data_IF_535346719760
#
_entry.id   IF_535346719760
#
_cell.length_a   1.000
_cell.length_b   1.000
_cell.length_c   1.000
_cell.angle_alpha   90.00
_cell.angle_beta   90.00
_cell.angle_gamma   90.00
#
_symmetry.space_group_name_H-M   'P 1'
#
loop_
_entity.id
_entity.type
_entity.pdbx_description
1 polymer ?
#
# COMPACT_ATOMS: atom_id res chain seq x y z
N UNK A 1 -18.54 -16.71 13.61
CA UNK A 1 -17.84 -17.32 12.76
C UNK A 1 -17.90 -16.45 11.70
N UNK A 2 -19.16 -17.47 10.85
CA UNK A 2 -18.91 -16.69 9.16
C UNK A 2 -19.35 -15.40 9.07
N UNK A 3 -19.89 -14.90 9.86
CA UNK A 3 -20.55 -13.14 9.72
C UNK A 3 -19.07 -11.67 9.69
N UNK A 4 -18.37 -12.97 11.14
CA UNK A 4 -17.17 -12.15 11.66
C UNK A 4 -15.78 -11.65 9.95
N UNK A 5 -15.82 -13.34 9.53
CA UNK A 5 -15.04 -13.50 8.32
C UNK A 5 -15.48 -12.44 7.22
N UNK A 6 -16.76 -12.56 7.41
CA UNK A 6 -17.44 -11.36 5.38
C UNK A 6 -16.75 -10.21 6.22
N UNK A 7 -16.91 -9.72 7.20
CA UNK A 7 -16.63 -8.46 7.60
C UNK A 7 -15.12 -8.30 7.92
N UNK A 8 -14.09 -9.03 7.43
CA UNK A 8 -12.70 -9.12 7.53
C UNK A 8 -12.15 -8.75 6.01
N UNK A 9 -13.15 -9.64 5.34
CA UNK A 9 -12.44 -9.46 4.00
C UNK A 9 -13.01 -8.32 3.31
N UNK A 10 -14.04 -8.08 3.58
CA UNK A 10 -14.71 -6.66 3.41
C UNK A 10 -14.10 -5.07 3.73
N UNK A 11 -13.76 -5.18 4.96
CA UNK A 11 -13.18 -4.48 5.32
C UNK A 11 -11.37 -4.25 4.75
N UNK A 12 -10.96 -5.53 4.23
CA UNK A 12 -9.52 -5.69 3.71
C UNK A 12 -9.44 -5.37 1.74
N UNK A 13 -11.04 -5.44 1.66
CA UNK A 13 -11.02 -5.19 0.21
C UNK A 13 -11.90 -3.44 -0.01
N UNK A 14 -12.21 -2.85 1.08
CA UNK A 14 -12.31 -1.23 1.08
C UNK A 14 -11.64 -0.78 1.19
N UNK A 15 -10.07 -1.07 2.59
CA UNK A 15 -9.42 -0.48 2.35
C UNK A 15 -7.76 -0.75 1.69
N UNK A 16 -7.82 -2.14 0.79
CA UNK A 16 -7.20 -2.03 -0.09
C UNK A 16 -7.78 -0.98 -1.45
N UNK A 17 -8.57 -1.15 -1.87
CA UNK A 17 -9.30 -0.32 -2.71
C UNK A 17 -8.40 1.24 -2.44
N UNK A 18 -8.84 1.79 -1.38
CA UNK A 18 -8.48 3.16 -1.51
C UNK A 18 -7.07 2.89 -1.07
N UNK A 19 -6.42 2.86 -0.39
CA UNK A 19 -4.55 2.44 0.08
C UNK A 19 -4.26 2.00 -1.68
N UNK A 20 -4.83 1.15 -2.48
CA UNK A 20 -4.05 1.41 -3.73
C UNK A 20 -4.42 2.26 -4.77
N UNK A 21 -5.74 3.26 -4.63
CA UNK A 21 -5.75 4.22 -5.18
C UNK A 21 -4.88 5.59 -4.83
N UNK A 22 -4.80 5.66 -3.67
CA UNK A 22 -3.70 6.25 -2.86
C UNK A 22 -2.43 6.28 -2.88
N UNK A 23 -2.30 5.16 -2.65
CA UNK A 23 -0.60 5.26 -2.78
C UNK A 23 -0.05 4.80 -1.67
N UNK A 24 -0.80 5.01 -0.24
CA UNK A 24 -0.58 5.03 0.86
C UNK A 24 0.10 3.64 1.86
N UNK A 25 0.89 3.20 0.70
CA UNK A 25 2.20 2.15 0.75
C UNK A 25 3.25 1.95 1.69
N UNK A 26 3.24 2.94 2.67
CA UNK A 26 3.73 3.53 3.89
C UNK A 26 4.62 4.77 3.88
N UNK A 27 4.28 5.58 2.31
CA UNK A 27 5.18 6.71 1.57
C UNK A 27 4.50 7.67 2.30
N UNK A 28 3.46 7.79 2.83
CA UNK A 28 2.72 9.15 3.51
C UNK A 28 3.70 10.46 3.51
N UNK A 29 5.39 9.99 4.21
CA UNK A 29 6.02 10.70 4.92
C UNK A 29 7.64 10.97 3.66
N UNK A 30 7.67 9.48 3.25
CA UNK A 30 9.18 9.36 2.09
C UNK A 30 8.51 10.03 1.11
N UNK A 31 7.39 9.72 0.63
CA UNK A 31 7.79 10.24 -0.97
C UNK A 31 7.26 11.67 -1.06
N UNK A 32 6.53 12.54 -0.04
CA UNK A 32 7.24 13.58 -0.53
C UNK A 32 8.45 14.29 -0.01
N UNK A 33 9.03 13.58 0.90
CA UNK A 33 10.36 13.78 1.05
C UNK A 33 11.68 13.19 -0.12
N UNK A 34 11.31 12.26 -0.85
CA UNK A 34 11.89 12.28 -1.86
C UNK A 34 11.24 12.78 -3.09
N UNK A 35 10.41 13.23 -3.19
CA UNK A 35 9.96 14.82 -4.18
C UNK A 35 10.32 15.65 -4.00
N UNK A 36 10.25 16.49 -3.15
CA UNK A 36 10.85 17.43 -2.60
C UNK A 36 12.12 17.53 -2.04
N UNK A 37 12.88 17.24 -0.98
CA UNK A 37 14.29 17.33 -0.77
C UNK A 37 15.18 16.50 -2.05
N UNK A 38 14.33 15.18 -2.85
CA UNK A 38 15.47 14.53 -3.55
C UNK A 38 15.33 14.56 -5.34
N UNK A 39 14.06 15.51 -5.62
CA UNK A 39 13.85 15.63 -6.56
C UNK A 39 13.54 14.04 -7.46
N UNK A 40 12.95 13.26 -7.33
CA UNK A 40 12.68 12.21 -7.79
C UNK A 40 11.16 12.02 -8.93
N UNK A 41 11.14 11.71 -9.71
CA UNK A 41 9.61 11.97 -10.31
C UNK A 41 8.90 10.82 -9.40
N UNK A 42 7.42 11.43 -8.80
CA UNK A 42 6.49 10.78 -8.07
C UNK A 42 6.41 9.40 -8.56
N UNK A 43 6.76 8.82 -9.42
CA UNK A 43 6.89 6.88 -9.92
C UNK A 43 7.88 6.52 -9.53
N UNK A 44 8.94 7.02 -9.30
CA UNK A 44 10.01 6.28 -8.58
C UNK A 44 10.06 6.78 -7.19
N UNK A 45 9.78 7.99 -6.81
CA UNK A 45 9.45 8.52 -5.13
C UNK A 45 8.49 7.11 -4.34
N UNK A 46 7.52 6.56 -5.02
CA UNK A 46 6.30 5.64 -4.76
C UNK A 46 6.85 4.59 -5.30
N UNK A 47 7.91 4.01 -5.79
CA UNK A 47 8.76 2.53 -5.97
C UNK A 47 9.95 2.24 -5.15
N UNK A 48 10.15 3.51 -4.91
CA UNK A 48 11.81 3.77 -3.92
C UNK A 48 10.81 3.29 -2.41
N UNK A 49 9.85 4.26 -2.32
CA UNK A 49 9.10 4.02 -0.33
C UNK A 49 8.16 2.54 -0.69
N UNK A 50 7.95 2.03 -1.64
CA UNK A 50 7.35 0.63 -2.04
C UNK A 50 8.71 -0.53 -1.68
N UNK A 51 9.75 -0.24 -2.14
CA UNK A 51 10.80 -1.07 -1.67
C UNK A 51 11.66 -1.07 -0.28
N UNK A 52 11.58 -0.03 -0.05
CA UNK A 52 12.41 0.59 1.66
C UNK A 52 11.20 -0.14 2.76
N UNK A 53 9.80 -0.26 1.99
CA UNK A 53 8.76 -0.42 3.46
C UNK A 53 8.49 -1.86 3.25
N UNK A 54 8.17 -2.66 2.28
CA UNK A 54 7.96 -3.90 2.32
C UNK A 54 8.95 -5.00 2.61
N UNK A 55 9.81 -5.02 2.44
CA UNK A 55 11.32 -5.99 2.47
C UNK A 55 12.02 -6.02 4.09
N UNK A 56 12.25 -4.42 4.17
CA UNK A 56 12.98 -4.62 6.00
C UNK A 56 12.18 -4.15 6.80
N UNK A 57 11.14 -3.19 6.67
CA UNK A 57 10.31 -2.88 7.73
C UNK A 57 9.54 -4.19 7.82
N UNK A 58 8.00 -3.68 6.83
CA UNK A 58 7.09 -5.20 7.04
C UNK A 58 7.88 -6.56 7.12
N UNK A 59 8.51 -6.87 6.84
CA UNK A 59 8.92 -7.98 7.03
C UNK A 59 9.50 -8.38 8.74
N UNK A 60 10.60 -7.43 8.70
CA UNK A 60 10.95 -7.75 10.45
C UNK A 60 10.19 -7.53 11.35
N UNK A 61 9.12 -6.07 11.16
CA UNK A 61 8.09 -5.87 12.10
C UNK A 61 6.90 -7.25 12.17
N UNK A 62 6.84 -7.68 10.93
CA UNK A 62 5.71 -8.94 11.10
C UNK A 62 6.47 -10.16 11.66
N UNK A 63 7.44 -10.56 11.76
CA UNK A 63 8.34 -11.51 11.61
C UNK A 63 8.82 -11.38 14.10
N UNK A 64 8.81 -10.20 14.00
CA UNK A 64 9.10 -9.63 15.17
C UNK A 64 7.35 -10.10 16.18
N UNK A 65 6.35 -9.56 15.75
CA UNK A 65 5.37 -9.40 16.60
C UNK A 65 4.61 -10.96 16.03
N UNK A 66 5.26 -11.71 15.42
CA UNK A 66 4.80 -13.24 15.17
C UNK A 66 5.45 -13.92 16.20
N UNK A 67 6.67 -13.82 16.81
CA UNK A 67 7.54 -14.45 17.76
C UNK A 67 7.13 -14.24 18.76
N UNK A 68 6.00 -13.35 19.08
CA UNK A 68 5.51 -12.46 20.31
C UNK A 68 4.23 -13.56 20.54
N UNK A 69 3.61 -14.18 19.43
CA UNK A 69 2.09 -14.63 19.28
C UNK A 69 1.24 -13.40 19.95
N UNK A 70 1.69 -12.23 19.36
CA UNK A 70 0.65 -11.19 18.84
C UNK A 70 -0.23 -11.46 17.77
N UNK A 71 0.46 -12.11 16.79
CA UNK A 71 -0.50 -12.42 15.23
C UNK A 71 -1.12 -13.19 15.18
N UNK A 72 -2.62 -12.59 14.98
CA UNK A 72 -4.07 -13.93 14.98
C UNK A 72 -3.82 -14.11 13.32
N UNK A 73 -3.02 -15.40 12.76
CA UNK A 73 -3.03 -15.73 11.28
C UNK A 73 -4.28 -15.50 10.27
N UNK A 74 -5.11 -16.09 10.95
CA UNK A 74 -6.49 -16.41 10.38
C UNK A 74 -7.34 -15.13 10.75
N UNK A 75 -6.85 -14.47 11.09
CA UNK A 75 -7.79 -12.70 10.93
C UNK A 75 -7.07 -12.11 9.86
N UNK A 76 -5.48 -12.37 10.00
CA UNK A 76 -4.72 -11.90 9.06
C UNK A 76 -5.06 -11.89 7.34
N UNK A 77 -4.74 -13.46 7.25
CA UNK A 77 -5.12 -14.38 6.10
C UNK A 77 -6.42 -13.59 5.40
N UNK A 78 -7.76 -13.41 5.88
CA UNK A 78 -9.10 -12.98 5.73
C UNK A 78 -8.88 -11.43 5.36
N UNK A 79 -7.72 -10.76 5.78
CA UNK A 79 -7.90 -9.73 5.63
C UNK A 79 -6.66 -9.32 4.59
N UNK A 80 -6.04 -10.20 4.36
CA UNK A 80 -4.50 -10.21 3.14
C UNK A 80 -5.38 -10.33 1.89
N UNK A 81 -6.21 -11.63 1.81
CA UNK A 81 -7.02 -11.97 0.19
C UNK A 81 -7.81 -10.64 -0.26
N UNK A 82 -9.27 -10.30 0.73
CA UNK A 82 -9.42 -8.89 0.60
C UNK A 82 -8.94 -7.97 0.21
N UNK A 83 -7.28 -6.91 0.96
CA UNK A 83 -6.71 -6.38 0.41
C UNK A 83 -5.65 -6.68 -0.53
N UNK A 84 -5.53 -8.04 -0.59
CA UNK A 84 -4.91 -8.33 -2.34
C UNK A 84 -5.96 -7.92 -3.45
N UNK A 85 -7.00 -8.25 -3.48
CA UNK A 85 -7.90 -8.12 -4.70
C UNK A 85 -8.17 -6.54 -4.50
N UNK A 86 -8.29 -5.90 -3.38
CA UNK A 86 -8.82 -4.58 -3.49
C UNK A 86 -7.72 -3.64 -3.92
N UNK A 87 -6.78 -3.49 -3.61
CA UNK A 87 -5.41 -3.43 -3.48
C UNK A 87 -4.60 -2.88 -4.96
N UNK A 88 -5.00 -4.62 -5.96
CA UNK A 88 -4.74 -4.49 -7.32
C UNK A 88 -5.73 -4.00 -8.19
N UNK A 89 -7.37 -3.62 -7.50
CA UNK A 89 -8.23 -2.73 -7.98
C UNK A 89 -7.71 -1.43 -8.32
N UNK A 90 -7.51 -0.97 -6.98
CA UNK A 90 -7.67 0.75 -6.53
C UNK A 90 -5.79 1.15 -7.27
N UNK A 91 -5.21 0.18 -7.23
CA UNK A 91 -3.83 0.63 -8.21
C UNK A 91 -3.58 0.94 -9.70
N UNK A 92 -4.69 -0.54 -10.10
CA UNK A 92 -5.26 -0.04 -11.57
C UNK A 92 -5.94 1.26 -12.00
N UNK A 93 -7.12 1.48 -11.56
CA UNK A 93 -7.54 3.00 -11.03
C UNK A 93 -6.82 4.11 -11.00
N UNK A 94 -5.90 4.21 -10.17
CA UNK A 94 -4.79 4.92 -10.12
C UNK A 94 -3.74 5.59 -11.29
N UNK A 95 -3.65 4.37 -11.56
CA UNK A 95 -2.18 4.14 -12.58
C UNK A 95 -3.34 4.83 -13.64
N UNK A 96 -4.80 4.66 -14.35
CA UNK A 96 -5.47 4.89 -15.46
C UNK A 96 -6.16 6.46 -15.48
N UNK A 97 -5.98 6.75 -14.26
CA UNK A 97 -6.81 8.11 -13.88
C UNK A 97 -5.63 9.10 -13.79
N UNK A 98 -4.26 8.54 -13.27
CA UNK A 98 -3.21 9.85 -13.56
C UNK A 98 -3.37 10.37 -14.76
N UNK A 99 -3.82 11.43 -15.46
CA UNK A 99 -3.72 11.81 -16.66
C UNK A 99 -2.58 12.45 -17.15
N UNK A 100 -1.75 12.49 -18.20
CA UNK A 100 -0.09 13.03 -18.47
C UNK A 100 -0.42 14.06 -17.61
N UNK A 101 1.02 14.69 -17.14
CA UNK A 101 1.05 15.26 -16.03
C UNK A 101 1.62 16.14 -17.38
N UNK A 102 1.09 17.65 -17.57
CA UNK A 102 1.26 18.45 -18.44
C UNK A 102 2.15 19.25 -18.03
N UNK A 103 3.44 18.85 -18.06
CA UNK A 103 4.86 18.82 -17.54
C UNK A 103 6.37 18.97 -19.06
N UNK A 104 5.91 18.95 -19.83
CA UNK A 104 6.80 18.88 -21.05
C UNK A 104 6.41 20.19 -22.06
N UNK A 105 6.24 21.47 -21.23
CA UNK A 105 6.38 22.48 -22.52
C UNK A 105 7.06 23.74 -21.86
N UNK A 106 7.20 23.97 -20.43
CA UNK A 106 8.75 24.54 -20.14
C UNK A 106 10.08 24.39 -19.01
N UNK A 107 11.11 23.81 -20.08
CA UNK A 107 12.45 23.57 -19.61
C UNK A 107 12.92 23.10 -21.11
#
# INVERSE_FOLDING_TARGET
MIHAALLYVLLGLVVGIISGVVGIGGGVIFVPALVFVFGLSQHEAQGTTLALLIPPIGLLAAWTYYKHGYVNLEIAAYICLGFFFGSLLGARVATTCQMPSLEESLV
#
